data_IF_537276732905
#
_entry.id   IF_537276732905
#
_cell.length_a   1.000
_cell.length_b   1.000
_cell.length_c   1.000
_cell.angle_alpha   90.00
_cell.angle_beta   90.00
_cell.angle_gamma   90.00
#
_symmetry.space_group_name_H-M   'P 1'
#
loop_
_entity.id
_entity.type
_entity.pdbx_description
1 polymer ?
#
# COMPACT_ATOMS: atom_id res chain seq x y z
N UNK A 1 6.10 36.22 -24.34
CA UNK A 1 7.27 36.00 -24.04
C UNK A 1 6.93 35.38 -22.83
N UNK A 2 6.86 33.71 -22.52
CA UNK A 2 7.10 32.80 -21.14
C UNK A 2 7.99 33.41 -19.98
N UNK A 3 8.00 33.52 -19.21
CA UNK A 3 8.75 33.74 -18.28
C UNK A 3 8.60 32.18 -17.07
N UNK A 4 9.45 31.64 -17.48
CA UNK A 4 10.05 30.38 -16.61
C UNK A 4 10.23 30.86 -14.77
N UNK A 5 9.06 30.12 -14.21
CA UNK A 5 9.48 30.47 -12.56
C UNK A 5 11.15 29.56 -12.45
N UNK A 6 12.08 29.55 -12.29
CA UNK A 6 12.88 29.08 -11.81
C UNK A 6 12.71 28.71 -10.69
N UNK A 7 12.42 27.24 -10.10
CA UNK A 7 12.36 26.98 -9.12
C UNK A 7 13.34 26.44 -7.98
N UNK A 8 13.72 26.99 -7.34
CA UNK A 8 14.82 26.69 -6.61
C UNK A 8 14.62 25.83 -5.45
N UNK A 9 15.34 24.35 -5.38
CA UNK A 9 14.71 23.92 -4.31
C UNK A 9 15.93 23.99 -3.38
N UNK A 10 15.42 23.96 -2.00
CA UNK A 10 16.20 24.13 -0.91
C UNK A 10 16.11 22.61 -0.19
N UNK A 11 16.94 22.26 0.66
CA UNK A 11 17.71 21.10 1.32
C UNK A 11 18.22 21.76 2.53
N UNK A 12 17.56 20.71 3.45
CA UNK A 12 18.26 21.34 5.30
C UNK A 12 18.37 19.86 5.53
N UNK A 13 20.18 19.86 6.14
CA UNK A 13 20.44 18.38 6.92
C UNK A 13 20.26 18.77 8.63
N UNK A 14 20.38 17.47 9.18
CA UNK A 14 19.82 17.06 10.39
C UNK A 14 20.72 18.07 11.52
N UNK A 15 22.09 17.80 10.61
CA UNK A 15 23.69 18.53 11.25
C UNK A 15 23.58 19.91 11.01
N UNK A 16 22.14 21.11 10.64
CA UNK A 16 22.26 22.09 10.34
C UNK A 16 22.92 22.61 9.13
N UNK A 17 23.20 22.22 7.84
CA UNK A 17 23.80 22.54 7.02
C UNK A 17 22.53 23.03 5.76
N UNK A 18 22.61 23.87 5.14
CA UNK A 18 21.56 24.32 4.27
C UNK A 18 21.91 24.63 2.72
N UNK A 19 21.38 23.65 1.85
CA UNK A 19 21.49 24.24 0.61
C UNK A 19 20.70 24.85 -0.13
N UNK A 20 20.85 25.19 -1.37
CA UNK A 20 19.71 25.41 -2.32
C UNK A 20 20.13 25.12 -4.00
N UNK A 21 19.82 24.41 -4.92
CA UNK A 21 20.10 23.85 -6.47
C UNK A 21 19.16 25.27 -7.02
N UNK A 22 19.26 25.35 -8.27
CA UNK A 22 19.00 25.63 -9.36
C UNK A 22 17.81 24.19 -10.18
N UNK A 23 19.09 22.74 -9.79
CA UNK A 23 18.78 21.48 -10.54
C UNK A 23 17.40 20.78 -10.13
N UNK A 24 16.41 20.32 -10.51
CA UNK A 24 15.27 19.40 -9.82
C UNK A 24 15.34 18.12 -9.40
N UNK A 25 16.78 18.60 -8.44
CA UNK A 25 17.23 16.87 -7.70
C UNK A 25 15.96 16.30 -6.52
N UNK A 26 15.78 15.13 -6.72
CA UNK A 26 14.85 14.23 -5.56
C UNK A 26 15.59 14.52 -3.85
N UNK A 27 16.32 14.40 -4.16
CA UNK A 27 17.20 13.97 -3.09
C UNK A 27 18.68 14.46 -3.24
N UNK A 28 19.92 14.87 -2.13
CA UNK A 28 21.36 15.46 -2.27
C UNK A 28 21.86 14.49 -0.87
N UNK A 29 23.18 14.16 -1.08
CA UNK A 29 23.82 13.73 0.47
C UNK A 29 24.23 15.09 0.96
N UNK A 30 24.36 15.47 2.07
CA UNK A 30 24.97 16.23 3.28
C UNK A 30 26.29 16.36 2.84
N UNK A 31 27.09 17.28 2.40
CA UNK A 31 28.63 17.27 2.08
C UNK A 31 29.40 17.25 3.50
N UNK A 32 28.81 18.07 4.95
CA UNK A 32 29.27 17.33 6.11
C UNK A 32 29.49 15.79 6.85
N UNK A 33 28.03 15.83 6.70
CA UNK A 33 27.68 14.18 7.34
C UNK A 33 27.31 13.26 6.66
N UNK A 34 27.08 13.01 5.33
CA UNK A 34 26.60 12.31 4.15
C UNK A 34 25.26 11.91 4.41
N UNK A 35 24.30 11.69 5.12
CA UNK A 35 23.81 11.61 5.36
C UNK A 35 22.41 12.58 4.03
N UNK A 36 21.61 12.31 3.88
CA UNK A 36 20.11 12.42 3.43
C UNK A 36 19.80 13.75 3.56
N UNK A 37 19.84 14.83 2.53
CA UNK A 37 18.88 15.78 3.01
C UNK A 37 17.53 15.81 2.67
N UNK A 38 16.65 16.58 3.54
CA UNK A 38 15.17 16.29 2.66
C UNK A 38 14.93 17.98 1.98
N UNK A 39 14.02 17.86 0.66
CA UNK A 39 13.73 18.29 0.10
C UNK A 39 12.51 19.44 1.39
N UNK A 40 12.66 20.90 0.88
CA UNK A 40 11.86 21.60 1.48
C UNK A 40 10.74 22.35 -0.03
N UNK A 41 9.70 21.48 0.30
CA UNK A 41 8.55 22.13 -0.58
C UNK A 41 7.54 23.07 -0.38
N UNK A 42 7.61 24.12 0.14
CA UNK A 42 6.86 24.81 0.62
C UNK A 42 5.29 25.72 -0.30
N UNK A 43 4.43 24.98 -0.52
CA UNK A 43 3.46 24.93 -0.96
C UNK A 43 2.14 24.83 0.47
N UNK A 44 1.27 25.98 0.05
CA UNK A 44 0.10 25.95 1.18
C UNK A 44 -0.73 25.16 0.65
N UNK A 45 -1.62 24.43 1.73
CA UNK A 45 -2.27 23.22 1.53
C UNK A 45 -3.36 24.28 0.90
N UNK A 46 -3.92 23.60 -0.26
CA UNK A 46 -5.11 23.95 -1.24
C UNK A 46 -6.64 24.48 -0.21
N UNK A 47 -6.60 23.49 0.77
CA UNK A 47 -8.09 22.97 1.59
C UNK A 47 -7.80 24.28 2.75
N UNK A 48 -7.05 24.07 3.53
CA UNK A 48 -6.67 24.91 4.79
C UNK A 48 -5.59 26.25 4.94
N UNK A 49 -4.64 26.47 3.81
CA UNK A 49 -3.72 27.26 3.25
C UNK A 49 -2.94 27.44 4.62
N UNK A 50 -2.91 26.37 5.71
CA UNK A 50 -1.60 26.04 6.39
C UNK A 50 -0.38 25.34 5.44
N UNK A 51 1.17 25.99 5.90
CA UNK A 51 2.08 26.13 5.29
C UNK A 51 2.91 24.98 6.16
N UNK A 52 2.85 24.15 7.21
CA UNK A 52 3.38 23.15 7.91
C UNK A 52 2.80 21.97 7.72
N UNK A 53 3.55 21.03 7.16
CA UNK A 53 3.27 19.93 6.77
C UNK A 53 3.92 18.86 8.05
N UNK A 54 2.99 18.45 8.38
CA UNK A 54 3.63 17.03 9.25
C UNK A 54 4.27 16.27 8.22
N UNK A 55 5.46 15.64 8.51
CA UNK A 55 5.93 14.90 7.63
C UNK A 55 5.57 13.75 8.49
N UNK A 56 4.35 12.83 8.08
CA UNK A 56 4.10 11.54 8.64
C UNK A 56 4.69 10.27 7.90
N UNK A 57 5.71 9.96 8.72
CA UNK A 57 6.20 8.74 7.85
C UNK A 57 5.29 7.83 7.25
N UNK A 58 5.66 7.43 6.18
CA UNK A 58 4.66 6.48 5.28
C UNK A 58 5.22 5.20 5.55
N UNK A 59 4.48 4.60 6.16
CA UNK A 59 5.06 3.08 6.96
C UNK A 59 4.98 1.87 5.82
N UNK A 60 3.85 2.08 5.26
CA UNK A 60 3.32 1.31 3.19
C UNK A 60 5.38 1.55 2.69
N UNK A 61 5.58 2.29 2.51
CA UNK A 61 6.96 2.61 1.63
C UNK A 61 8.21 1.91 2.55
N UNK A 62 7.56 1.83 3.78
CA UNK A 62 9.03 1.25 4.87
C UNK A 62 8.92 -0.60 4.56
N UNK A 63 7.66 -0.84 4.21
CA UNK A 63 6.87 -1.96 4.30
C UNK A 63 7.26 -2.68 2.58
N UNK A 64 7.54 -2.04 1.73
CA UNK A 64 8.15 -2.05 0.59
C UNK A 64 9.35 -2.79 0.74
N UNK A 65 10.14 -2.70 1.46
CA UNK A 65 11.05 -3.57 2.36
C UNK A 65 10.76 -4.76 2.61
N UNK A 66 10.59 -5.80 2.11
CA UNK A 66 10.08 -7.13 2.35
C UNK A 66 10.52 -7.19 4.03
N UNK A 67 9.68 -6.77 4.66
CA UNK A 67 9.34 -6.61 6.07
C UNK A 67 8.92 -8.29 6.61
N UNK A 68 8.00 -9.06 5.34
CA UNK A 68 8.01 -10.38 5.59
C UNK A 68 9.11 -11.17 5.84
N UNK A 69 10.41 -10.63 5.53
CA UNK A 69 11.97 -11.71 5.63
C UNK A 69 12.15 -11.05 7.38
N UNK A 70 11.38 -10.97 7.66
CA UNK A 70 11.43 -10.54 9.22
C UNK A 70 10.57 -11.34 9.63
N UNK A 71 9.23 -11.64 9.36
CA UNK A 71 8.41 -12.73 9.90
C UNK A 71 8.51 -14.40 10.12
N UNK A 72 8.29 -14.25 11.00
CA UNK A 72 8.59 -15.98 11.71
C UNK A 72 8.11 -16.86 10.86
N UNK A 73 7.11 -16.87 9.94
CA UNK A 73 7.10 -17.83 9.03
C UNK A 73 7.53 -17.63 7.33
N UNK A 74 8.59 -16.84 7.21
CA UNK A 74 9.32 -16.89 5.57
C UNK A 74 10.79 -16.94 6.29
N UNK A 75 10.93 -18.25 5.76
CA UNK A 75 11.75 -18.98 5.79
C UNK A 75 12.88 -17.98 4.73
N UNK A 76 14.32 -17.43 5.44
CA UNK A 76 15.54 -16.97 4.59
C UNK A 76 15.83 -18.12 3.56
N UNK A 77 15.94 -17.15 2.03
CA UNK A 77 16.51 -17.83 1.22
C UNK A 77 17.66 -18.32 1.35
N UNK A 78 18.05 -19.64 1.24
CA UNK A 78 19.36 -19.81 0.86
C UNK A 78 20.16 -19.10 0.90
N UNK A 79 21.43 -19.24 1.64
CA UNK A 79 22.55 -18.83 0.98
C UNK A 79 22.84 -19.04 -0.43
N UNK A 80 23.23 -18.47 -1.17
CA UNK A 80 23.99 -18.93 -3.08
C UNK A 80 22.73 -19.31 -4.20
N UNK A 81 21.12 -18.72 -3.26
CA UNK A 81 20.49 -19.31 -3.92
C UNK A 81 20.25 -18.28 -5.04
N UNK A 82 20.00 -18.74 -6.38
CA UNK A 82 19.52 -17.30 -7.42
C UNK A 82 17.87 -16.63 -6.93
N UNK A 83 17.52 -15.59 -7.58
CA UNK A 83 16.86 -14.62 -7.33
C UNK A 83 15.42 -14.62 -8.80
N UNK A 84 14.49 -15.49 -8.81
CA UNK A 84 14.10 -15.60 -10.11
C UNK A 84 13.38 -14.64 -11.15
N UNK A 85 13.85 -13.17 -10.39
CA UNK A 85 13.73 -12.40 -11.50
C UNK A 85 14.47 -11.96 -12.04
N UNK A 86 15.99 -11.77 -10.74
CA UNK A 86 17.27 -10.60 -11.00
C UNK A 86 18.21 -11.63 -11.42
N UNK A 87 18.35 -12.74 -11.46
CA UNK A 87 19.15 -13.68 -11.53
C UNK A 87 20.48 -13.33 -10.49
N UNK A 88 20.24 -12.39 -9.43
CA UNK A 88 21.39 -12.62 -8.51
C UNK A 88 21.09 -13.53 -7.70
N UNK A 89 22.36 -13.86 -6.83
CA UNK A 89 22.76 -14.94 -5.80
C UNK A 89 22.88 -13.70 -4.13
N UNK A 90 21.93 -14.81 -3.47
CA UNK A 90 21.82 -14.32 -1.95
C UNK A 90 22.99 -14.65 -1.48
N UNK A 91 23.65 -13.46 -1.14
CA UNK A 91 25.31 -13.68 -0.66
C UNK A 91 24.66 -13.31 1.11
N UNK A 92 25.75 -14.37 2.28
CA UNK A 92 25.82 -13.82 3.20
C UNK A 92 26.74 -12.44 3.30
N UNK A 93 26.89 -11.58 4.18
CA UNK A 93 27.32 -10.48 4.08
C UNK A 93 27.45 -10.45 5.95
N UNK A 94 28.66 -9.79 6.44
CA UNK A 94 28.95 -9.86 7.54
C UNK A 94 28.63 -8.21 8.23
N UNK A 95 27.61 -7.88 9.34
CA UNK A 95 27.48 -6.87 9.43
C UNK A 95 27.90 -5.54 9.18
N UNK A 96 28.96 -5.44 9.55
CA UNK A 96 29.99 -4.48 9.20
C UNK A 96 30.38 -3.92 7.62
N UNK A 97 30.09 -4.51 6.68
CA UNK A 97 29.74 -4.77 5.69
C UNK A 97 29.01 -4.40 4.58
N UNK A 98 27.62 -4.13 5.22
CA UNK A 98 26.44 -4.01 4.65
C UNK A 98 26.12 -2.67 3.89
N UNK A 99 27.23 -1.28 4.67
CA UNK A 99 27.01 -0.52 4.13
C UNK A 99 28.23 0.23 3.04
N UNK A 100 28.87 -1.38 2.51
CA UNK A 100 29.71 -0.91 1.39
C UNK A 100 29.26 -1.90 0.68
N UNK A 101 28.17 -2.90 0.78
CA UNK A 101 27.56 -3.26 -0.50
C UNK A 101 27.01 -3.09 -1.78
N UNK A 102 27.91 -3.68 -2.72
CA UNK A 102 27.41 -3.17 -4.32
C UNK A 102 26.58 -4.25 -4.68
N UNK A 103 25.64 -4.23 -5.49
CA UNK A 103 24.94 -4.64 -6.03
C UNK A 103 25.58 -5.95 -7.29
N UNK A 104 26.77 -5.54 -7.46
CA UNK A 104 27.03 -5.80 -8.80
C UNK A 104 28.40 -7.55 -8.11
N UNK A 105 28.06 -7.20 -7.04
CA UNK A 105 29.14 -8.72 -5.63
C UNK A 105 28.04 -9.48 -5.83
N UNK A 106 26.73 -9.71 -6.02
CA UNK A 106 25.67 -10.67 -5.63
C UNK A 106 25.51 -10.57 -7.60
N UNK A 107 26.39 -10.77 -8.41
CA UNK A 107 26.45 -11.37 -9.71
C UNK A 107 27.31 -13.03 -9.46
N UNK A 108 26.59 -13.80 -10.02
CA UNK A 108 26.90 -15.47 -10.00
C UNK A 108 28.35 -15.60 -10.28
N UNK A 109 28.20 -14.72 -11.46
CA UNK A 109 30.08 -14.97 -11.92
C UNK A 109 31.00 -13.95 -10.83
N UNK A 110 30.51 -13.45 -10.39
CA UNK A 110 31.56 -12.03 -9.41
C UNK A 110 31.67 -12.96 -8.17
N UNK A 111 30.66 -14.11 -7.48
CA UNK A 111 30.39 -14.42 -6.68
C UNK A 111 32.29 -15.54 -5.98
N UNK A 112 32.82 -14.75 -5.65
CA UNK A 112 34.38 -15.79 -5.39
C UNK A 112 34.84 -16.08 -3.94
N UNK A 113 34.02 -15.56 -3.09
CA UNK A 113 33.72 -15.95 -1.65
C UNK A 113 32.79 -16.84 -1.06
N UNK A 114 32.99 -18.09 -1.04
CA UNK A 114 31.71 -18.62 -0.17
C UNK A 114 32.20 -19.24 1.77
N UNK A 115 31.42 -17.72 1.87
CA UNK A 115 31.74 -17.73 4.09
C UNK A 115 29.91 -19.25 4.17
N UNK A 116 30.61 -19.46 5.14
CA UNK A 116 30.16 -20.66 5.82
C UNK A 116 29.37 -20.40 6.50
N UNK A 117 27.72 -20.54 6.30
CA UNK A 117 26.54 -20.32 6.93
C UNK A 117 26.77 -20.50 8.30
N UNK A 118 27.48 -22.34 8.63
CA UNK A 118 26.99 -22.26 9.82
C UNK A 118 28.59 -22.76 10.47
N UNK A 119 29.16 -22.16 10.92
CA UNK A 119 30.75 -22.32 11.54
C UNK A 119 30.74 -23.66 12.13
N UNK A 120 31.69 -25.18 11.82
CA UNK A 120 31.85 -26.02 12.25
C UNK A 120 32.82 -26.26 13.89
N UNK A 121 32.28 -24.57 14.60
CA UNK A 121 32.90 -24.52 16.04
C UNK A 121 32.60 -24.57 16.83
N UNK A 122 31.29 -25.44 17.56
CA UNK A 122 30.17 -25.66 18.41
C UNK A 122 30.61 -25.64 19.45
N UNK A 123 30.12 -24.67 20.56
CA UNK A 123 30.74 -24.79 22.22
C UNK A 123 29.93 -26.24 22.40
N UNK A 124 30.44 -26.63 23.35
CA UNK A 124 30.56 -28.13 24.28
C UNK A 124 29.27 -27.37 25.22
N UNK A 125 27.67 -27.40 25.52
CA UNK A 125 26.90 -27.26 25.80
C UNK A 125 25.88 -26.42 25.35
N UNK A 126 26.06 -26.04 24.09
CA UNK A 126 25.42 -24.33 23.56
C UNK A 126 24.09 -24.72 23.07
N UNK A 127 23.85 -26.09 22.60
CA UNK A 127 22.36 -26.65 22.09
C UNK A 127 21.53 -27.12 23.51
N UNK A 128 22.21 -27.40 24.73
CA UNK A 128 21.47 -27.63 25.96
C UNK A 128 20.53 -25.98 26.39
N UNK A 129 21.56 -25.18 26.28
CA UNK A 129 21.58 -23.92 26.42
C UNK A 129 20.76 -22.93 26.03
N UNK A 130 20.62 -23.26 24.55
CA UNK A 130 19.57 -22.46 23.41
C UNK A 130 18.12 -23.05 23.39
N UNK A 131 18.30 -24.72 23.88
CA UNK A 131 17.22 -25.32 24.34
C UNK A 131 16.47 -25.12 25.57
N UNK A 132 16.68 -24.22 26.80
CA UNK A 132 16.32 -24.01 27.47
C UNK A 132 16.16 -22.85 27.33
N UNK A 133 16.82 -21.92 26.55
CA UNK A 133 16.29 -20.26 26.59
C UNK A 133 15.10 -20.47 25.50
N UNK A 134 14.74 -21.35 24.06
CA UNK A 134 13.71 -21.33 23.93
C UNK A 134 12.31 -22.39 24.62
N UNK A 135 12.84 -22.64 25.42
CA UNK A 135 12.00 -23.00 26.43
C UNK A 135 11.33 -21.67 27.35
N UNK A 136 12.11 -21.01 28.15
CA UNK A 136 11.91 -20.20 28.58
C UNK A 136 11.52 -18.92 28.20
N UNK A 137 11.70 -19.05 26.99
CA UNK A 137 11.48 -18.10 26.03
C UNK A 137 9.51 -17.63 25.85
N UNK A 138 9.17 -16.72 27.08
CA UNK A 138 7.63 -16.34 26.97
C UNK A 138 7.40 -15.25 25.48
N UNK A 139 6.50 -15.54 24.18
CA UNK A 139 6.30 -15.29 23.48
C UNK A 139 5.99 -13.64 23.92
N UNK A 140 6.12 -12.27 23.40
CA UNK A 140 5.51 -11.20 24.26
C UNK A 140 3.95 -11.41 23.38
N UNK A 141 3.38 -11.03 24.88
CA UNK A 141 1.72 -11.25 24.23
C UNK A 141 1.74 -9.85 23.28
N UNK A 142 0.67 -10.47 22.21
CA UNK A 142 0.63 -9.27 20.95
C UNK A 142 -0.58 -8.34 21.86
N UNK A 143 0.00 -7.31 21.51
CA UNK A 143 -1.14 -6.58 22.16
C UNK A 143 -2.30 -6.37 21.13
N UNK A 144 -3.42 -7.31 21.23
CA UNK A 144 -4.21 -7.16 20.08
C UNK A 144 -5.00 -5.80 20.36
N UNK A 145 -4.18 -4.88 19.27
CA UNK A 145 -4.71 -3.95 18.38
C UNK A 145 -5.91 -4.22 18.49
N UNK A 146 -7.03 -3.52 19.18
CA UNK A 146 -8.89 -3.84 18.79
C UNK A 146 -8.88 -2.19 17.77
N UNK A 147 -9.02 -3.17 16.23
CA UNK A 147 -9.52 -2.29 15.40
C UNK A 147 -10.71 -2.39 15.60
N UNK A 148 -11.47 -0.98 15.39
CA UNK A 148 -12.85 -0.16 15.41
C UNK A 148 -13.71 -0.79 14.51
N UNK A 149 -14.78 -1.38 14.93
CA UNK A 149 -15.90 -2.13 14.04
C UNK A 149 -16.24 -1.29 13.10
N UNK A 150 -15.94 -1.92 11.70
CA UNK A 150 -16.55 -1.14 10.79
C UNK A 150 -18.03 -0.60 10.93
N UNK A 151 -18.13 0.69 10.51
CA UNK A 151 -19.47 0.88 10.78
C UNK A 151 -20.41 0.22 9.20
N UNK A 152 -21.14 -0.78 8.90
CA UNK A 152 -21.74 -0.98 8.01
C UNK A 152 -22.97 0.12 7.48
N UNK A 153 -23.27 0.08 6.76
CA UNK A 153 -24.68 0.66 6.18
C UNK A 153 -25.62 -0.69 6.91
N UNK A 154 -27.04 -0.12 6.92
CA UNK A 154 -28.11 -1.38 7.47
C UNK A 154 -28.75 -1.70 6.03
N UNK A 155 -28.87 -1.08 5.16
CA UNK A 155 -29.08 -0.92 3.48
C UNK A 155 -27.75 -0.76 2.75
N UNK A 156 -27.70 -1.66 1.78
CA UNK A 156 -27.06 -1.90 1.09
C UNK A 156 -27.19 -1.30 0.16
N UNK A 157 -25.78 -0.71 -0.67
CA UNK A 157 -25.70 0.42 -1.36
C UNK A 157 -26.24 -0.42 -2.88
N UNK A 158 -26.47 0.55 -3.47
CA UNK A 158 -26.69 -0.02 -5.30
C UNK A 158 -25.36 0.32 -5.73
N UNK A 159 -25.61 -0.32 -6.72
CA UNK A 159 -24.29 -0.58 -7.40
C UNK A 159 -23.89 1.21 -8.28
N UNK A 160 -24.94 1.50 -8.64
CA UNK A 160 -24.60 2.67 -9.19
C UNK A 160 -23.74 3.65 -8.38
N UNK A 161 -24.05 3.56 -7.10
CA UNK A 161 -22.95 4.33 -6.48
C UNK A 161 -21.29 3.87 -6.11
N UNK A 162 -20.84 3.30 -7.06
CA UNK A 162 -19.69 1.93 -6.55
C UNK A 162 -18.50 2.85 -7.02
N UNK A 163 -17.59 2.98 -6.76
CA UNK A 163 -16.32 4.13 -7.39
C UNK A 163 -16.13 2.95 -8.70
N UNK A 164 -15.50 4.03 -9.78
CA UNK A 164 -15.17 3.68 -10.83
C UNK A 164 -14.09 2.12 -10.88
N UNK A 165 -13.51 1.81 -9.69
CA UNK A 165 -12.42 0.86 -9.78
C UNK A 165 -13.18 -0.82 -9.45
N UNK A 166 -14.23 -0.57 -8.39
CA UNK A 166 -14.96 -1.75 -8.23
C UNK A 166 -15.90 -2.00 -9.79
N UNK A 167 -16.25 -0.42 -10.04
CA UNK A 167 -17.59 -1.08 -11.50
C UNK A 167 -16.27 -1.69 -12.67
N UNK A 168 -15.21 -1.36 -12.83
CA UNK A 168 -14.39 -1.67 -13.78
C UNK A 168 -13.96 -3.58 -13.18
N UNK A 169 -13.52 -3.56 -12.18
CA UNK A 169 -13.82 -5.09 -11.81
C UNK A 169 -15.16 -6.20 -11.93
N UNK A 170 -16.01 -5.19 -11.72
CA UNK A 170 -17.90 -5.66 -12.23
C UNK A 170 -18.26 -6.16 -13.49
N UNK A 171 -17.55 -5.54 -14.66
CA UNK A 171 -17.43 -5.82 -16.16
C UNK A 171 -16.64 -7.37 -16.21
N UNK A 172 -16.49 -7.96 -15.07
CA UNK A 172 -15.40 -9.37 -15.58
C UNK A 172 -13.94 -8.93 -15.46
N UNK A 173 -13.22 -9.71 -15.78
CA UNK A 173 -11.76 -9.55 -15.85
C UNK A 173 -10.72 -10.72 -16.49
N UNK A 174 -9.81 -10.78 -17.63
CA UNK A 174 -9.00 -11.53 -17.61
C UNK A 174 -8.14 -12.55 -17.09
N UNK A 175 -7.55 -12.09 -16.15
CA UNK A 175 -6.55 -12.34 -15.28
C UNK A 175 -6.89 -11.32 -13.74
N UNK A 176 -5.98 -12.21 -12.42
CA UNK A 176 -6.56 -11.78 -11.65
C UNK A 176 -7.88 -11.91 -10.68
N UNK A 177 -8.49 -12.57 -10.87
CA UNK A 177 -9.83 -13.31 -11.08
C UNK A 177 -10.17 -13.40 -9.42
N UNK A 178 -8.90 -14.28 -8.90
CA UNK A 178 -9.11 -14.76 -7.25
C UNK A 178 -8.44 -13.54 -6.73
N UNK A 179 -8.22 -12.86 -7.11
CA UNK A 179 -8.08 -11.04 -6.28
C UNK A 179 -9.00 -10.62 -6.31
N UNK A 180 -9.73 -10.19 -7.64
CA UNK A 180 -11.39 -9.74 -7.57
C UNK A 180 -11.83 -10.26 -6.81
N UNK A 181 -12.20 -11.58 -6.94
CA UNK A 181 -13.20 -11.97 -5.56
C UNK A 181 -13.09 -11.94 -4.37
N UNK A 182 -11.87 -11.81 -3.78
CA UNK A 182 -11.28 -11.02 -2.66
C UNK A 182 -11.60 -9.79 -2.47
N UNK A 183 -11.42 -9.02 -3.20
CA UNK A 183 -12.19 -7.35 -2.92
C UNK A 183 -13.85 -6.98 -3.35
N UNK A 184 -14.38 -8.17 -3.90
CA UNK A 184 -15.80 -7.78 -4.30
C UNK A 184 -16.47 -8.57 -3.24
N UNK A 185 -16.34 -9.61 -1.93
CA UNK A 185 -16.04 -9.70 -0.75
C UNK A 185 -16.43 -9.28 -0.06
N UNK A 186 -15.14 -8.69 0.19
CA UNK A 186 -14.60 -7.68 1.58
C UNK A 186 -15.66 -6.37 1.18
N UNK A 187 -15.60 -5.82 0.13
CA UNK A 187 -16.28 -4.59 -0.74
C UNK A 187 -17.68 -4.42 -0.01
N UNK A 188 -18.07 -5.36 -1.06
CA UNK A 188 -20.05 -5.53 -0.83
C UNK A 188 -20.24 -5.76 0.83
N UNK A 189 -19.84 -6.55 1.47
CA UNK A 189 -20.15 -6.77 2.69
C UNK A 189 -19.92 -5.23 3.53
N UNK A 190 -18.50 -4.77 3.28
CA UNK A 190 -18.70 -3.33 3.64
C UNK A 190 -19.23 -2.24 3.73
N UNK A 191 -20.20 -2.44 2.51
CA UNK A 191 -20.85 -1.63 1.83
C UNK A 191 -22.65 -1.80 2.34
N UNK A 192 -23.07 -3.12 3.24
CA UNK A 192 -24.65 -3.35 3.72
C UNK A 192 -24.94 -5.02 3.09
N UNK A 193 -24.19 -4.97 1.79
CA UNK A 193 -24.73 -6.47 1.26
C UNK A 193 -24.84 -7.95 2.10
N UNK A 194 -26.22 -8.76 1.66
CA UNK A 194 -26.18 -9.91 2.73
C UNK A 194 -25.08 -10.56 1.53
N UNK A 195 -24.84 -11.84 2.91
CA UNK A 195 -23.98 -13.24 2.32
C UNK A 195 -24.89 -13.74 1.16
N UNK A 196 -26.17 -13.80 0.66
CA UNK A 196 -26.75 -14.36 -0.13
C UNK A 196 -26.59 -13.38 -1.68
N UNK A 197 -27.08 -12.18 -1.67
CA UNK A 197 -26.30 -11.20 -2.54
C UNK A 197 -24.97 -10.73 -2.81
N UNK A 198 -24.39 -11.07 -2.04
CA UNK A 198 -22.74 -11.31 -2.18
C UNK A 198 -22.36 -12.39 -3.22
N UNK A 199 -23.28 -13.32 -2.81
CA UNK A 199 -23.14 -14.99 -3.93
C UNK A 199 -23.54 -14.86 -5.27
N UNK A 200 -24.83 -13.99 -5.06
CA UNK A 200 -25.52 -14.39 -6.26
C UNK A 200 -24.63 -13.38 -7.13
N UNK A 201 -24.33 -11.74 -6.86
CA UNK A 201 -23.83 -11.07 -7.28
C UNK A 201 -22.01 -11.73 -8.15
N UNK A 202 -21.34 -12.24 -7.07
CA UNK A 202 -20.18 -12.87 -7.53
C UNK A 202 -20.37 -14.45 -8.61
N UNK A 203 -21.47 -15.18 -8.41
CA UNK A 203 -22.04 -16.44 -9.24
C UNK A 203 -22.14 -15.05 -10.92
N UNK A 204 -22.94 -14.07 -11.01
CA UNK A 204 -23.31 -13.58 -12.25
C UNK A 204 -21.90 -13.01 -12.81
N UNK A 205 -21.44 -12.31 -12.25
CA UNK A 205 -19.46 -11.26 -12.44
C UNK A 205 -18.98 -12.84 -12.84
N UNK A 206 -18.90 -14.10 -12.44
CA UNK A 206 -18.22 -15.40 -12.80
C UNK A 206 -18.22 -15.69 -13.82
N UNK A 207 -19.77 -15.84 -14.37
CA UNK A 207 -20.10 -16.06 -15.65
C UNK A 207 -19.76 -14.65 -16.85
N UNK A 208 -19.19 -13.90 -16.53
CA UNK A 208 -18.77 -12.43 -17.47
C UNK A 208 -17.32 -12.54 -17.82
N UNK A 209 -16.58 -13.38 -16.91
CA UNK A 209 -15.12 -13.69 -17.33
C UNK A 209 -14.86 -14.53 -18.67
N UNK A 210 -13.97 -14.52 -19.16
CA UNK A 210 -13.66 -15.18 -20.48
C UNK A 210 -13.62 -16.72 -20.01
N UNK A 211 -12.60 -16.71 -19.07
CA UNK A 211 -12.71 -17.77 -18.28
C UNK A 211 -13.20 -18.01 -16.71
N UNK A 212 -14.45 -18.68 -16.19
CA UNK A 212 -15.03 -18.72 -14.94
C UNK A 212 -13.81 -19.54 -14.16
N UNK A 213 -13.96 -19.09 -13.24
CA UNK A 213 -13.64 -19.36 -11.77
C UNK A 213 -14.10 -20.91 -11.25
N UNK A 214 -13.09 -21.94 -11.32
CA UNK A 214 -14.37 -23.16 -10.48
C UNK A 214 -15.35 -22.38 -9.25
N UNK A 215 -16.58 -23.27 -9.31
CA UNK A 215 -17.33 -22.66 -8.34
C UNK A 215 -17.25 -23.66 -7.02
N UNK A 216 -16.19 -24.73 -6.89
CA UNK A 216 -15.68 -24.69 -5.48
C UNK A 216 -14.44 -23.51 -4.76
N UNK A 217 -14.42 -23.03 -5.60
CA UNK A 217 -13.24 -21.98 -5.36
C UNK A 217 -14.11 -20.71 -4.47
N UNK A 218 -15.17 -20.12 -5.30
CA UNK A 218 -15.65 -19.44 -4.81
C UNK A 218 -16.68 -19.79 -3.52
N UNK A 219 -17.10 -20.60 -4.05
CA UNK A 219 -18.33 -21.35 -2.48
C UNK A 219 -16.61 -21.43 -0.93
N UNK A 220 -15.82 -22.29 -1.43
CA UNK A 220 -14.53 -21.88 -0.34
C UNK A 220 -14.51 -20.73 0.03
N UNK A 221 -14.35 -19.36 -0.30
CA UNK A 221 -13.93 -17.64 -0.19
C UNK A 221 -15.32 -17.89 0.79
N UNK A 222 -16.51 -18.24 0.34
CA UNK A 222 -17.91 -17.41 0.80
C UNK A 222 -17.80 -18.08 2.19
N UNK A 223 -17.62 -19.67 2.33
CA UNK A 223 -17.98 -20.31 3.62
C UNK A 223 -16.87 -19.68 4.20
N UNK A 224 -15.78 -19.62 3.98
CA UNK A 224 -14.50 -18.91 5.13
C UNK A 224 -15.35 -17.57 5.48
N UNK A 225 -15.38 -16.44 3.93
CA UNK A 225 -15.82 -15.22 4.90
C UNK A 225 -17.15 -15.03 5.80
N UNK A 226 -18.40 -15.83 5.36
CA UNK A 226 -18.92 -16.45 6.46
C UNK A 226 -19.02 -15.92 7.92
N UNK A 227 -17.76 -16.98 8.11
CA UNK A 227 -17.78 -16.63 9.88
C UNK A 227 -16.74 -15.60 10.25
N UNK A 228 -16.70 -14.71 9.19
CA UNK A 228 -15.47 -14.13 9.89
C UNK A 228 -16.27 -12.58 9.91
N UNK A 229 -15.84 -11.97 11.04
CA UNK A 229 -16.63 -9.82 11.04
C UNK A 229 -15.90 -9.58 8.87
N UNK A 230 -17.01 -8.79 9.04
CA UNK A 230 -16.59 -8.19 7.94
C UNK A 230 -15.40 -7.16 7.54
N UNK A 231 -14.61 -7.14 6.81
CA UNK A 231 -13.06 -6.69 6.71
C UNK A 231 -12.76 -5.38 5.50
N UNK A 232 -12.56 -4.43 5.43
CA UNK A 232 -12.20 -3.47 4.22
C UNK A 232 -11.74 -3.94 2.95
N UNK A 233 -11.93 -3.53 2.06
CA UNK A 233 -11.30 -4.05 1.37
C UNK A 233 -10.38 -3.53 1.30
N UNK A 234 -8.64 -3.80 0.15
CA UNK A 234 -7.63 -3.26 -0.01
C UNK A 234 -8.02 -1.54 -0.43
N UNK A 235 -6.90 -1.17 0.30
CA UNK A 235 -6.49 0.25 -0.15
C UNK A 235 -6.15 0.79 -1.28
N UNK A 236 -6.34 1.51 -2.29
CA UNK A 236 -6.40 1.99 -3.74
C UNK A 236 -4.61 2.24 -3.91
N UNK A 237 -4.02 2.47 -2.62
CA UNK A 237 -2.42 2.61 -2.39
C UNK A 237 -1.81 1.25 -2.87
N UNK A 238 -2.46 0.38 -2.29
CA UNK A 238 -1.69 -0.82 -2.19
C UNK A 238 -1.72 -1.44 -3.76
N UNK A 239 -0.30 -1.34 -4.33
CA UNK A 239 -0.16 -1.84 -6.13
C UNK A 239 -0.21 -3.06 -6.52
N UNK A 240 -0.28 -3.85 -5.60
CA UNK A 240 -0.53 -5.79 -5.99
C UNK A 240 -2.39 -6.06 -5.82
N UNK A 241 -3.01 -5.14 -5.46
CA UNK A 241 -4.85 -4.76 -6.14
C UNK A 241 -4.83 -4.16 -7.50
N UNK A 242 -5.99 -2.98 -6.89
CA UNK A 242 -6.11 -2.40 -8.29
C UNK A 242 -5.06 -1.90 -9.07
N UNK A 243 -3.87 -1.46 -8.75
CA UNK A 243 -3.46 -1.32 -9.96
C UNK A 243 -2.53 -2.09 -10.98
N UNK A 244 -1.86 -3.31 -10.19
CA UNK A 244 -1.75 -4.12 -10.91
C UNK A 244 -2.91 -4.78 -11.74
N UNK A 245 -4.00 -5.37 -11.56
CA UNK A 245 -4.84 -5.22 -11.95
C UNK A 245 -5.64 -4.86 -12.97
N UNK A 246 -5.12 -3.45 -13.39
CA UNK A 246 -5.43 -2.41 -14.32
C UNK A 246 -6.68 -2.18 -14.02
N UNK A 247 -7.47 -1.68 -13.14
CA UNK A 247 -8.92 -1.84 -12.76
C UNK A 247 -8.56 -0.23 -11.59
N UNK A 248 -7.53 0.61 -11.40
CA UNK A 248 -7.45 1.70 -10.69
C UNK A 248 -8.31 2.52 -11.54
N UNK A 249 -9.29 3.32 -9.72
CA UNK A 249 -9.84 4.37 -10.46
C UNK A 249 -8.76 5.60 -10.87
N UNK A 250 -9.55 6.64 -11.23
CA UNK A 250 -9.09 8.25 -11.66
C UNK A 250 -8.48 8.38 -10.43
N UNK A 251 -7.23 9.35 -10.60
CA UNK A 251 -6.35 9.51 -9.34
C UNK A 251 -6.96 10.79 -8.90
N UNK A 252 -8.02 11.48 -9.13
CA UNK A 252 -8.57 12.24 -8.41
C UNK A 252 -9.44 11.72 -7.63
N UNK A 253 -9.72 10.34 -7.30
CA UNK A 253 -10.99 9.49 -6.33
C UNK A 253 -9.80 8.95 -5.59
N UNK A 254 -9.16 8.06 -5.77
CA UNK A 254 -8.03 7.29 -5.29
C UNK A 254 -6.52 7.95 -4.36
N UNK A 255 -6.51 9.35 -4.82
CA UNK A 255 -5.82 10.58 -3.74
C UNK A 255 -6.43 11.36 -2.70
N UNK A 256 -7.97 11.27 -2.90
CA UNK A 256 -8.95 11.77 -1.98
C UNK A 256 -9.70 10.73 -0.88
N UNK A 257 -9.61 9.50 -1.42
CA UNK A 257 -10.62 8.17 -0.89
C UNK A 257 -9.18 7.49 -0.88
N UNK A 258 -8.98 7.11 0.66
CA UNK A 258 -8.02 5.97 0.75
C UNK A 258 -8.54 4.64 0.38
N UNK A 259 -9.84 4.20 0.66
CA UNK A 259 -10.70 2.87 0.09
C UNK A 259 -11.96 3.15 -0.38
N UNK A 260 -12.04 2.21 -1.15
CA UNK A 260 -13.09 2.14 -2.15
C UNK A 260 -14.53 2.77 -1.49
N UNK A 261 -14.64 1.68 0.02
CA UNK A 261 -15.82 1.98 0.84
C UNK A 261 -15.98 3.73 1.06
N UNK A 262 -15.04 4.35 1.44
CA UNK A 262 -15.35 5.59 1.56
C UNK A 262 -15.49 5.94 0.36
N UNK A 263 -15.21 6.22 -1.13
CA UNK A 263 -15.34 6.63 -2.04
C UNK A 263 -17.79 6.42 -2.39
N UNK A 264 -17.80 5.11 -1.92
CA UNK A 264 -18.63 4.56 -2.17
C UNK A 264 -20.18 5.66 -1.00
N UNK A 265 -19.94 5.80 -0.01
CA UNK A 265 -20.23 6.13 1.47
C UNK A 265 -20.37 8.01 0.47
N UNK A 266 -19.34 8.43 0.24
CA UNK A 266 -18.97 9.64 -0.03
C UNK A 266 -20.06 9.91 -1.61
N UNK A 267 -20.21 9.33 -2.69
CA UNK A 267 -20.96 9.36 -3.44
C UNK A 267 -22.68 9.43 -2.77
N UNK A 268 -22.96 8.39 -2.17
CA UNK A 268 -24.72 8.33 -1.47
C UNK A 268 -24.91 9.24 -1.14
N UNK A 269 -23.83 9.49 -0.57
CA UNK A 269 -24.34 11.39 0.46
C UNK A 269 -23.78 12.71 -0.15
N UNK A 270 -23.38 12.41 -1.25
CA UNK A 270 -23.97 13.41 -2.24
C UNK A 270 -25.17 13.54 -3.02
N UNK A 271 -25.78 12.38 -3.56
CA UNK A 271 -26.70 11.90 -3.88
C UNK A 271 -28.46 12.35 -3.05
N UNK A 272 -27.90 12.30 -1.68
CA UNK A 272 -28.61 12.83 -0.82
C UNK A 272 -28.53 14.05 -0.01
N UNK A 273 -27.89 14.60 -0.32
CA UNK A 273 -27.65 16.36 -0.04
C UNK A 273 -28.03 17.16 -1.62
N UNK A 274 -29.43 18.08 -1.20
CA UNK A 274 -30.37 18.61 -2.02
C UNK A 274 -29.28 19.90 -2.71
N UNK A 275 -28.92 19.49 -3.88
CA UNK A 275 -28.25 20.59 -4.79
C UNK A 275 -28.97 22.28 -4.05
N UNK A 276 -27.64 22.51 -3.58
CA UNK A 276 -27.57 24.21 -3.01
C UNK A 276 -28.03 24.86 -4.64
N UNK A 277 -29.29 25.27 -5.59
CA UNK A 277 -29.61 26.39 -6.32
C UNK A 277 -28.43 27.39 -6.23
N UNK A 278 -27.57 27.29 -7.22
CA UNK A 278 -26.92 28.37 -7.18
C UNK A 278 -27.91 29.62 -7.53
N UNK A 279 -27.80 30.43 -6.56
CA UNK A 279 -28.13 32.48 -6.37
C UNK A 279 -27.42 32.68 -7.58
N UNK A 280 -28.59 33.01 -9.32
CA UNK A 280 -28.24 34.30 -9.96
C UNK A 280 -27.69 34.86 -8.74
N UNK A 281 -26.22 35.51 -8.99
CA UNK A 281 -25.95 36.82 -8.96
C UNK A 281 -26.53 37.78 -10.03
N UNK A 282 -27.54 38.71 -9.33
CA UNK A 282 -27.79 39.80 -9.59
C UNK A 282 -26.63 40.83 -9.98
N UNK A 283 -26.96 41.06 -11.54
CA UNK A 283 -25.76 42.09 -11.92
C UNK A 283 -25.97 43.76 -11.22
N UNK A 284 -25.48 43.92 -10.70
CA UNK A 284 -25.52 45.73 -9.97
C UNK A 284 -26.01 46.25 -11.22
N UNK A 285 -26.86 47.49 -11.20
CA UNK A 285 -27.48 48.33 -12.07
C UNK A 285 -25.74 49.40 -12.35
N UNK A 286 -25.98 49.28 -13.57
CA UNK A 286 -24.65 50.64 -14.24
C UNK A 286 -25.01 51.83 -13.58
N UNK A 287 -23.92 52.71 -12.62
CA UNK A 287 -23.68 53.90 -12.71
C UNK A 287 -24.22 54.64 -14.03
N UNK A 288 -24.39 55.26 -13.93
CA UNK A 288 -24.45 56.66 -14.93
C UNK A 288 -24.11 57.84 -13.71
N UNK A 289 -23.53 58.91 -14.57
CA UNK A 289 -23.75 59.99 -13.67
C UNK A 289 -22.33 60.17 -12.74
#
# INVERSE_FOLDING_TARGET
MSQSEDTQVQFDCVCGEHFSSSEQLTYKSCPKCKKLMIKMGKSACKNCKNTEFIVQLDIERILEIDTLLISSRHLYRAPYSLHEKSGLASLPIHPSEILTFDKKRAQPDDVQVIVPFIPRNAKEGEASSLFLQAFDYTLPQKEEKTFDDIEIPTTAIPEQFFPECIKKISQGMADGKKRAVFILINFLRSVGWSPEQVEQYLTEWNKKNSEPLRENYLSGQLRYTKTKKPMLPPNCANTAYYQSLGCKCADNICSRFKNPVNTTKANVRRANTPTKTKKKKTEAPSKTE
#
